data_IF_240317005525
#
_entry.id   IF_240317005525
#
_cell.length_a   1.000
_cell.length_b   1.000
_cell.length_c   1.000
_cell.angle_alpha   90.00
_cell.angle_beta   90.00
_cell.angle_gamma   90.00
#
_symmetry.space_group_name_H-M   'P 1'
#
loop_
_entity.id
_entity.type
_entity.pdbx_description
1 polymer ?
#
# COMPACT_ATOMS: atom_id res chain seq x y z
N UNK A 1 -29.47 25.54 -20.41
CA UNK A 1 -28.69 24.43 -20.90
C UNK A 1 -27.50 24.85 -21.26
N UNK A 2 -26.84 24.82 -20.37
CA UNK A 2 -25.38 25.27 -19.71
C UNK A 2 -24.18 25.37 -20.83
N UNK A 3 -23.89 26.95 -20.59
CA UNK A 3 -22.58 26.86 -21.12
C UNK A 3 -20.92 26.83 -20.18
N UNK A 4 -22.06 26.41 -19.09
CA UNK A 4 -20.62 26.77 -18.01
C UNK A 4 -19.96 24.92 -18.15
N UNK A 5 -20.78 23.85 -18.26
CA UNK A 5 -20.73 22.43 -18.39
C UNK A 5 -19.66 22.49 -19.69
N UNK A 6 -19.56 23.13 -20.68
CA UNK A 6 -18.86 22.91 -21.95
C UNK A 6 -17.54 23.49 -21.63
N UNK A 7 -17.32 24.20 -20.76
CA UNK A 7 -16.12 24.95 -20.50
C UNK A 7 -15.49 24.19 -19.48
N UNK A 8 -15.73 23.53 -18.18
CA UNK A 8 -15.41 22.43 -17.58
C UNK A 8 -15.03 21.29 -18.31
N UNK A 9 -15.66 20.62 -19.08
CA UNK A 9 -15.23 19.35 -20.04
C UNK A 9 -14.17 20.09 -20.82
N UNK A 10 -13.99 20.83 -21.62
CA UNK A 10 -12.80 21.45 -22.40
C UNK A 10 -11.20 21.75 -21.36
N UNK A 11 -11.72 22.70 -20.69
CA UNK A 11 -10.44 22.74 -19.45
C UNK A 11 -9.81 21.59 -19.12
N UNK A 12 -10.71 20.00 -18.65
CA UNK A 12 -10.37 18.96 -18.46
C UNK A 12 -10.13 18.17 -19.09
N UNK A 13 -9.87 18.22 -20.74
CA UNK A 13 -9.61 17.40 -21.51
C UNK A 13 -8.18 17.95 -22.04
N UNK A 14 -7.95 19.67 -22.05
CA UNK A 14 -6.45 20.15 -22.25
C UNK A 14 -5.59 19.87 -20.99
N UNK A 15 -6.09 19.35 -19.49
CA UNK A 15 -5.32 19.25 -18.37
C UNK A 15 -4.85 18.00 -19.03
N UNK A 16 -6.11 17.10 -19.00
CA UNK A 16 -5.82 15.61 -19.29
C UNK A 16 -4.17 15.71 -20.76
N UNK A 17 -4.48 16.13 -21.63
CA UNK A 17 -3.98 16.23 -22.44
C UNK A 17 -2.26 16.81 -22.39
N UNK A 18 -1.83 17.58 -21.75
CA UNK A 18 -0.91 18.42 -20.96
C UNK A 18 -0.56 17.10 -19.91
N UNK A 19 -0.65 16.72 -18.92
CA UNK A 19 -0.58 15.58 -18.59
C UNK A 19 0.34 14.09 -19.14
N UNK A 20 -0.56 13.91 -20.44
CA UNK A 20 -0.28 13.23 -21.63
C UNK A 20 1.55 13.51 -21.67
N UNK A 21 1.40 15.14 -22.05
CA UNK A 21 2.50 14.95 -22.71
C UNK A 21 3.61 15.18 -22.14
N UNK A 22 3.08 15.39 -20.41
CA UNK A 22 4.54 15.70 -19.87
C UNK A 22 4.93 14.30 -19.52
N UNK A 23 3.74 13.18 -19.36
CA UNK A 23 3.63 11.73 -18.78
C UNK A 23 4.76 11.04 -19.95
N UNK A 24 4.72 11.34 -20.90
CA UNK A 24 5.44 11.37 -22.35
C UNK A 24 7.10 11.54 -22.60
N UNK A 25 7.23 13.20 -21.95
CA UNK A 25 8.66 13.73 -22.04
C UNK A 25 9.10 13.09 -20.87
N UNK A 26 8.63 12.63 -19.62
CA UNK A 26 8.86 11.87 -18.65
C UNK A 26 9.81 10.42 -19.25
N UNK A 27 8.82 9.82 -19.89
CA UNK A 27 9.81 8.46 -20.74
C UNK A 27 10.71 8.38 -21.08
N UNK A 28 10.92 10.03 -21.72
CA UNK A 28 12.17 10.34 -22.55
C UNK A 28 13.18 10.52 -22.02
N UNK A 29 13.01 10.60 -20.74
CA UNK A 29 14.12 11.37 -20.05
C UNK A 29 14.19 10.24 -19.01
N UNK A 30 15.02 8.92 -19.27
CA UNK A 30 15.43 7.33 -18.64
C UNK A 30 16.43 8.18 -17.02
N UNK A 31 16.71 9.19 -16.99
CA UNK A 31 17.35 9.54 -15.99
C UNK A 31 17.18 10.97 -14.56
N UNK A 32 15.56 10.62 -14.69
CA UNK A 32 15.30 11.90 -13.11
C UNK A 32 15.79 11.16 -11.87
N UNK A 33 16.57 11.79 -11.32
CA UNK A 33 16.76 11.36 -10.16
C UNK A 33 15.44 11.10 -8.79
N UNK A 34 15.48 10.48 -8.41
CA UNK A 34 14.18 10.68 -7.23
C UNK A 34 14.21 12.18 -6.36
N UNK A 35 14.66 12.68 -6.62
CA UNK A 35 14.64 14.17 -5.47
C UNK A 35 13.97 14.92 -6.99
N UNK A 36 14.15 14.98 -8.10
CA UNK A 36 13.41 15.18 -9.37
C UNK A 36 12.05 15.13 -9.41
N UNK A 37 12.25 13.44 -9.41
CA UNK A 37 10.45 13.48 -9.12
C UNK A 37 9.49 13.57 -8.36
N UNK A 38 10.23 13.79 -6.94
CA UNK A 38 9.70 14.42 -5.89
C UNK A 38 9.34 15.91 -5.78
N UNK A 39 9.97 16.64 -6.57
CA UNK A 39 9.61 18.11 -7.11
C UNK A 39 8.87 18.25 -7.97
N UNK A 40 8.71 17.59 -9.17
CA UNK A 40 7.54 17.76 -9.98
C UNK A 40 6.20 16.80 -9.76
N UNK A 41 6.28 16.02 -8.65
CA UNK A 41 4.97 15.53 -8.00
C UNK A 41 4.38 16.20 -7.34
N UNK A 42 5.17 17.10 -6.73
CA UNK A 42 4.38 18.31 -5.86
C UNK A 42 4.19 19.30 -6.43
N UNK A 43 4.79 19.91 -7.77
CA UNK A 43 4.17 20.68 -8.68
C UNK A 43 2.54 20.46 -9.71
N UNK A 44 2.79 19.15 -9.81
CA UNK A 44 1.55 18.62 -10.54
C UNK A 44 0.53 18.59 -9.40
N UNK A 45 0.61 18.04 -8.20
CA UNK A 45 -0.53 18.35 -7.41
C UNK A 45 -0.67 19.60 -7.09
N UNK A 46 0.14 20.69 -6.85
CA UNK A 46 -0.31 21.70 -6.50
C UNK A 46 -0.95 22.41 -8.02
N UNK A 47 -0.60 22.28 -8.86
CA UNK A 47 -1.65 23.06 -10.13
C UNK A 47 -2.68 22.23 -10.39
N UNK A 48 -3.42 20.84 -9.90
CA UNK A 48 -4.27 20.23 -9.78
C UNK A 48 -5.15 20.51 -9.01
N UNK A 49 -4.79 20.97 -7.42
CA UNK A 49 -5.31 21.69 -7.03
C UNK A 49 -5.43 23.22 -6.76
N UNK A 50 -4.87 23.73 -7.61
CA UNK A 50 -5.37 25.02 -7.97
C UNK A 50 -6.58 25.04 -8.67
N UNK A 51 -6.30 24.25 -9.82
CA UNK A 51 -7.28 24.22 -10.73
C UNK A 51 -8.40 23.28 -10.77
N UNK A 52 -8.27 22.37 -9.78
CA UNK A 52 -10.06 21.60 -9.44
C UNK A 52 -10.36 21.70 -7.95
N UNK A 53 -10.07 22.93 -7.37
CA UNK A 53 -10.61 23.40 -5.93
C UNK A 53 -10.47 22.14 -4.89
N UNK A 54 -10.16 21.50 -5.51
CA UNK A 54 -9.65 19.85 -4.30
C UNK A 54 -8.35 20.88 -3.61
N UNK A 55 -8.86 20.71 -2.04
CA UNK A 55 -7.79 21.08 -1.06
C UNK A 55 -6.72 19.97 -1.23
N UNK A 56 -5.93 20.92 -1.51
CA UNK A 56 -4.13 19.88 -1.36
C UNK A 56 -4.19 19.16 0.43
N UNK A 57 -3.98 18.14 0.45
CA UNK A 57 -3.97 17.59 1.51
C UNK A 57 -2.23 17.56 1.86
N UNK A 58 -1.64 18.19 3.02
CA UNK A 58 -0.01 17.69 3.02
C UNK A 58 0.39 16.46 3.22
N UNK A 59 0.94 15.91 2.68
CA UNK A 59 1.80 14.47 3.47
C UNK A 59 1.80 14.09 5.08
N UNK A 60 1.91 15.86 5.63
CA UNK A 60 1.86 16.04 6.99
C UNK A 60 -0.11 14.87 7.73
N UNK A 61 -0.68 14.70 7.05
CA UNK A 61 -1.40 14.02 7.48
C UNK A 61 -1.48 12.18 7.26
N UNK A 62 -0.32 11.98 6.60
CA UNK A 62 0.11 10.63 6.20
C UNK A 62 0.46 10.58 7.51
N UNK A 63 -0.52 9.43 8.55
CA UNK A 63 0.07 8.64 9.73
C UNK A 63 1.39 7.74 9.77
N UNK A 64 2.29 8.56 10.57
CA UNK A 64 3.65 8.05 10.69
C UNK A 64 3.47 6.27 10.77
N UNK A 65 3.78 5.71 10.29
CA UNK A 65 3.78 3.71 10.61
C UNK A 65 4.93 3.86 11.91
N UNK A 66 4.54 3.36 13.43
CA UNK A 66 5.09 2.97 14.60
C UNK A 66 5.65 1.41 13.83
N UNK A 67 6.75 1.41 14.65
CA UNK A 67 7.83 -0.16 14.65
C UNK A 67 6.89 -0.98 14.53
N UNK A 68 6.23 -0.91 15.55
CA UNK A 68 4.94 -2.09 15.82
C UNK A 68 4.06 -1.81 15.29
N UNK A 69 3.15 -2.63 14.72
CA UNK A 69 1.65 -2.66 14.18
C UNK A 69 1.14 -4.02 14.78
N UNK A 70 0.11 -3.47 15.82
CA UNK A 70 -0.73 -5.38 15.61
C UNK A 70 -1.16 -5.23 14.91
N UNK A 71 -1.76 -6.67 14.79
CA UNK A 71 -1.96 -7.75 13.33
C UNK A 71 -2.82 -8.27 14.03
N UNK A 72 -4.25 -8.12 12.95
CA UNK A 72 -4.91 -9.41 12.71
C UNK A 72 -4.18 -10.84 11.69
N UNK A 73 -4.78 -11.92 11.81
CA UNK A 73 -3.98 -13.02 10.90
C UNK A 73 -5.57 -13.39 10.10
N UNK A 74 -5.69 -13.43 8.90
CA UNK A 74 -7.20 -13.71 8.13
C UNK A 74 -6.19 -14.89 7.66
N UNK A 75 -7.32 -16.10 7.60
CA UNK A 75 -6.91 -17.34 6.46
C UNK A 75 -8.42 -17.56 5.30
N UNK A 76 -7.73 -17.70 4.00
CA UNK A 76 -8.64 -18.09 3.24
C UNK A 76 -8.50 -19.22 2.21
N UNK A 77 -9.17 -18.91 1.36
CA UNK A 77 -8.73 -19.85 0.47
C UNK A 77 -9.03 -19.68 -0.95
N UNK A 78 -8.25 -19.54 -1.89
CA UNK A 78 -8.16 -19.44 -3.30
C UNK A 78 -8.03 -20.82 -4.04
N UNK A 79 -8.19 -20.93 -4.77
CA UNK A 79 -7.92 -21.82 -6.12
C UNK A 79 -7.86 -23.21 -5.36
N UNK A 80 -8.52 -23.82 -4.20
CA UNK A 80 -8.02 -25.45 -3.39
C UNK A 80 -6.48 -24.67 -2.23
N UNK A 81 -6.19 -23.64 -2.74
CA UNK A 81 -4.75 -23.16 -1.94
C UNK A 81 -5.06 -22.22 -0.68
N UNK A 82 -4.22 -22.97 0.22
CA UNK A 82 -4.49 -22.30 1.68
C UNK A 82 -3.60 -20.88 1.60
N UNK A 83 -4.27 -19.91 1.97
CA UNK A 83 -3.83 -18.48 2.41
C UNK A 83 -3.91 -17.58 3.49
N UNK A 84 -3.09 -17.02 3.71
CA UNK A 84 -3.05 -15.79 5.08
C UNK A 84 -2.70 -14.39 4.55
N UNK A 85 -4.05 -14.02 5.42
CA UNK A 85 -2.59 -12.73 4.97
C UNK A 85 -2.88 -11.85 6.94
N UNK A 86 -1.96 -11.27 6.64
CA UNK A 86 -1.47 -10.63 7.96
C UNK A 86 -1.86 -8.91 7.93
N UNK A 87 -3.13 -8.52 8.66
CA UNK A 87 -3.28 -6.89 8.52
C UNK A 87 -3.22 -6.40 9.36
N UNK A 88 -1.65 -5.39 9.24
CA UNK A 88 -0.93 -4.31 10.03
C UNK A 88 -2.66 -3.17 10.76
N UNK A 89 -3.10 -2.64 11.89
CA UNK A 89 -3.47 -2.01 12.85
C UNK A 89 -2.57 -1.01 13.24
N UNK A 90 -3.36 0.53 12.59
CA UNK A 90 -3.22 1.55 13.09
C UNK A 90 -4.34 2.21 14.07
N UNK A 91 -4.51 2.38 15.59
CA UNK A 91 -5.33 2.83 15.74
C UNK A 91 -6.67 2.19 15.51
N UNK A 92 -7.02 1.09 15.48
CA UNK A 92 -7.59 -0.05 14.65
C UNK A 92 -8.14 0.17 13.48
N UNK A 93 -7.44 0.80 12.30
CA UNK A 93 -7.90 0.48 11.23
C UNK A 93 -6.68 0.10 10.50
N UNK A 94 -7.30 -0.88 9.71
CA UNK A 94 -6.05 -1.21 8.26
C UNK A 94 -5.32 -0.13 8.00
N UNK A 95 -4.17 -0.46 8.29
CA UNK A 95 -3.04 0.30 8.04
C UNK A 95 -2.12 -0.51 6.36
N UNK A 96 -1.37 -1.70 6.83
CA UNK A 96 -0.94 -2.25 5.75
C UNK A 96 -1.34 -3.64 5.89
N UNK A 97 -1.02 -4.54 4.55
CA UNK A 97 -1.36 -5.71 4.52
C UNK A 97 -0.43 -6.47 4.22
N UNK A 98 0.22 -8.16 4.02
CA UNK A 98 0.96 -8.91 3.80
C UNK A 98 0.14 -9.82 3.76
N UNK A 99 0.56 -10.51 2.46
CA UNK A 99 -0.70 -12.34 1.93
C UNK A 99 0.41 -12.83 1.37
N UNK A 100 0.14 -14.05 1.37
CA UNK A 100 0.69 -15.46 0.73
C UNK A 100 0.43 -16.49 1.24
N UNK A 101 1.12 -17.66 0.32
CA UNK A 101 0.51 -19.18 0.70
C UNK A 101 0.73 -19.83 2.45
N UNK A 102 -0.24 -20.43 2.59
CA UNK A 102 -0.14 -21.10 3.94
C UNK A 102 0.73 -22.31 3.72
N UNK A 103 2.10 -22.22 3.45
CA UNK A 103 2.79 -23.25 2.53
C UNK A 103 4.12 -23.54 3.50
N UNK A 104 5.08 -24.09 3.93
CA UNK A 104 6.44 -23.95 4.55
C UNK A 104 7.52 -23.50 3.46
N UNK A 105 7.39 -23.83 2.38
CA UNK A 105 8.34 -23.71 1.25
C UNK A 105 7.85 -22.62 0.39
N UNK A 106 6.58 -21.87 0.47
CA UNK A 106 6.29 -21.24 -0.49
C UNK A 106 5.70 -19.46 0.39
N UNK A 107 5.83 -20.00 1.47
CA UNK A 107 4.86 -19.01 2.19
C UNK A 107 5.30 -18.90 3.72
N UNK A 108 4.34 -18.74 4.40
CA UNK A 108 4.46 -19.13 5.89
C UNK A 108 3.49 -19.90 6.88
N UNK A 109 3.88 -21.04 7.26
CA UNK A 109 2.76 -21.59 8.29
C UNK A 109 2.53 -21.26 9.47
N UNK A 110 1.34 -20.92 9.91
CA UNK A 110 1.01 -20.51 11.58
C UNK A 110 0.02 -21.14 11.61
N UNK A 111 0.30 -21.61 12.95
CA UNK A 111 -0.84 -22.83 13.73
C UNK A 111 -2.60 -21.79 13.64
N UNK A 112 -3.07 -23.00 13.27
CA UNK A 112 -4.93 -22.37 13.46
C UNK A 112 -4.87 -21.44 14.77
N UNK A 113 -4.76 -21.37 15.59
CA UNK A 113 -5.11 -20.41 16.85
C UNK A 113 -4.35 -19.99 17.09
N UNK A 114 -3.43 -18.83 16.18
CA UNK A 114 -2.48 -17.87 16.20
C UNK A 114 -3.71 -16.97 15.39
N UNK A 115 -4.77 -16.17 15.95
CA UNK A 115 -5.69 -15.24 15.25
C UNK A 115 -5.20 -13.80 15.03
N UNK A 116 -3.60 -13.61 16.23
CA UNK A 116 -3.70 -12.29 16.31
C UNK A 116 -2.06 -12.31 16.40
N UNK A 117 -1.33 -11.08 16.09
CA UNK A 117 0.13 -10.69 16.50
C UNK A 117 0.62 -9.57 16.52
N UNK A 118 2.06 -8.83 15.92
CA UNK A 118 2.37 -7.78 15.55
C UNK A 118 2.97 -8.25 14.56
N UNK A 119 3.20 -6.84 13.85
CA UNK A 119 3.82 -6.84 12.70
C UNK A 119 5.08 -5.92 13.16
N UNK A 120 6.22 -6.29 12.73
CA UNK A 120 7.53 -5.16 13.91
C UNK A 120 8.01 -4.95 11.80
N UNK A 121 8.55 -3.87 11.85
CA UNK A 121 9.09 -3.38 10.91
C UNK A 121 11.29 -2.76 11.71
N UNK A 122 11.88 -3.20 10.81
CA UNK A 122 13.24 -3.12 11.33
C UNK A 122 13.86 -2.76 9.99
N UNK A 123 14.94 -1.36 10.61
CA UNK A 123 16.01 -1.16 9.34
C UNK A 123 17.08 -1.90 9.53
N UNK A 124 17.94 -2.36 8.67
CA UNK A 124 19.12 -3.21 8.71
C UNK A 124 19.93 -1.78 8.61
N UNK A 125 21.11 -2.27 8.78
CA UNK A 125 22.54 -1.20 8.71
C UNK A 125 22.27 -0.54 7.01
N UNK A 126 22.20 -1.78 6.35
CA UNK A 126 22.29 -0.99 4.47
C UNK A 126 20.84 0.00 4.35
N UNK A 127 20.00 0.13 5.03
CA UNK A 127 18.79 0.68 4.61
C UNK A 127 18.10 0.36 4.41
N UNK A 128 17.82 -1.17 4.43
CA UNK A 128 17.20 -2.16 3.82
C UNK A 128 15.74 -2.31 4.99
N UNK A 129 14.32 -1.89 4.22
CA UNK A 129 13.25 -2.31 5.70
C UNK A 129 13.33 -4.21 5.46
N UNK A 130 13.13 -4.76 7.06
CA UNK A 130 13.10 -5.90 6.85
C UNK A 130 11.52 -6.09 7.85
N UNK A 131 10.62 -6.95 8.04
CA UNK A 131 9.40 -7.35 8.20
C UNK A 131 9.19 -8.54 8.70
N UNK A 132 9.06 -8.61 10.41
CA UNK A 132 9.23 -9.84 10.91
C UNK A 132 7.60 -10.07 11.59
N UNK A 133 7.01 -11.03 11.73
CA UNK A 133 5.59 -11.21 12.62
C UNK A 133 6.03 -11.59 14.04
N UNK A 134 5.34 -11.19 14.61
CA UNK A 134 5.80 -11.78 16.27
C UNK A 134 4.01 -12.44 16.70
N UNK A 135 4.10 -13.29 17.01
CA UNK A 135 2.85 -13.74 18.38
C UNK A 135 3.11 -14.94 19.12
N UNK A 136 2.53 -15.03 19.84
CA UNK A 136 2.33 -16.01 21.02
C UNK A 136 1.73 -17.04 21.13
N UNK A 137 1.98 -18.58 20.80
CA UNK A 137 1.83 -19.66 20.96
C UNK A 137 1.13 -19.74 21.80
N UNK A 138 0.04 -21.19 21.96
CA UNK A 138 -0.57 -21.68 22.80
C UNK A 138 -0.33 -22.00 24.38
N UNK A 139 1.35 -22.15 24.55
CA UNK A 139 1.99 -22.72 25.68
C UNK A 139 2.65 -21.13 26.16
N UNK A 140 2.43 -19.94 25.64
CA UNK A 140 2.59 -18.84 26.20
C UNK A 140 3.93 -18.00 25.60
N UNK A 141 4.62 -18.77 24.42
CA UNK A 141 6.11 -18.35 23.87
C UNK A 141 5.60 -17.46 22.97
N UNK A 142 6.44 -16.76 23.27
CA UNK A 142 6.81 -15.33 21.75
C UNK A 142 7.35 -16.41 20.83
N UNK A 143 7.17 -16.44 19.50
CA UNK A 143 7.27 -16.88 18.38
C UNK A 143 7.27 -15.74 17.27
N UNK A 144 8.43 -16.12 16.40
CA UNK A 144 9.27 -15.14 15.31
C UNK A 144 9.04 -15.43 14.01
N UNK A 145 8.32 -14.78 13.24
CA UNK A 145 8.85 -15.22 11.39
C UNK A 145 9.15 -13.75 11.04
N UNK A 146 11.01 -14.08 10.69
CA UNK A 146 11.22 -13.32 10.30
C UNK A 146 11.29 -13.06 8.50
N UNK A 147 11.70 -11.81 8.15
CA UNK A 147 11.56 -11.78 6.37
C UNK A 147 10.14 -11.80 5.61
N UNK A 148 9.43 -11.63 6.48
CA UNK A 148 7.99 -11.70 5.63
C UNK A 148 8.50 -11.32 4.14
N UNK A 149 8.86 -10.80 3.43
CA UNK A 149 9.59 -9.70 1.92
C UNK A 149 10.05 -11.54 1.67
N UNK A 150 10.94 -12.10 2.31
CA UNK A 150 11.70 -13.32 1.93
C UNK A 150 10.91 -15.03 1.51
N UNK A 151 9.49 -14.70 2.72
CA UNK A 151 8.64 -15.88 2.69
C UNK A 151 7.87 -15.95 1.75
N UNK A 152 7.13 -14.57 1.51
CA UNK A 152 6.08 -14.34 0.20
C UNK A 152 6.94 -13.96 -0.88
N UNK A 153 6.11 -14.93 -1.88
CA UNK A 153 6.52 -14.40 -3.34
C UNK A 153 5.81 -13.07 -3.98
N UNK A 154 7.49 -12.65 -4.91
CA UNK A 154 7.40 -11.42 -4.65
C UNK A 154 6.33 -10.43 -5.76
N UNK A 155 5.23 -11.52 -6.48
CA UNK A 155 4.08 -10.61 -6.74
C UNK A 155 3.41 -10.83 -6.14
N UNK A 156 2.64 -11.73 -5.22
CA UNK A 156 1.85 -11.25 -3.85
C UNK A 156 2.14 -10.00 -2.80
N UNK A 157 3.75 -10.00 -3.15
CA UNK A 157 4.24 -8.54 -2.53
C UNK A 157 3.66 -7.28 -2.58
N UNK A 158 4.33 -7.05 -3.93
CA UNK A 158 4.09 -6.28 -4.82
C UNK A 158 2.73 -5.90 -4.85
N UNK A 159 1.71 -6.91 -4.70
CA UNK A 159 0.49 -5.99 -4.44
C UNK A 159 -0.36 -5.79 -3.05
N UNK A 160 0.60 -6.45 -2.39
CA UNK A 160 0.00 -5.93 -0.72
C UNK A 160 0.92 -4.95 -0.68
N UNK A 161 2.10 -4.27 -0.76
CA UNK A 161 2.30 -3.12 -0.89
C UNK A 161 1.38 -1.66 -1.53
N UNK A 162 0.90 -2.28 -3.04
CA UNK A 162 -0.23 -1.40 -3.89
C UNK A 162 -1.10 -1.36 -2.79
N UNK A 163 -1.59 -2.61 -2.26
CA UNK A 163 -3.03 -2.46 -1.44
C UNK A 163 -2.66 -1.38 0.33
N UNK A 164 -1.26 -1.65 0.79
CA UNK A 164 -1.12 -1.03 1.53
C UNK A 164 -0.80 0.58 1.82
N UNK A 165 -0.37 0.54 0.40
CA UNK A 165 -0.56 2.06 -0.10
C UNK A 165 -1.80 3.18 0.73
N UNK A 166 -2.45 2.21 -0.57
CA UNK A 166 -4.13 2.92 -0.47
C UNK A 166 -4.66 2.95 0.71
N UNK A 167 -4.25 2.05 1.66
CA UNK A 167 -4.79 1.91 2.83
C UNK A 167 -4.33 2.84 3.71
N UNK A 168 -2.88 3.33 4.05
CA UNK A 168 -2.71 4.54 4.56
C UNK A 168 -2.98 5.37 4.08
N UNK A 169 -3.56 6.12 3.17
CA UNK A 169 -4.51 7.16 2.75
C UNK A 169 -5.99 6.92 3.65
N UNK A 170 -6.19 6.14 4.04
CA UNK A 170 -7.52 5.77 4.70
C UNK A 170 -8.86 6.27 3.92
N UNK A 171 -8.46 5.56 2.23
CA UNK A 171 -9.50 5.23 1.83
C UNK A 171 -10.66 4.04 2.47
N UNK A 172 -11.72 4.47 2.15
CA UNK A 172 -12.94 3.56 2.77
C UNK A 172 -12.76 2.28 2.05
N UNK A 173 -12.86 1.03 3.21
CA UNK A 173 -12.43 0.16 3.07
C UNK A 173 -13.46 -0.56 1.86
N UNK A 174 -14.55 -0.26 1.76
CA UNK A 174 -15.57 -0.59 -0.05
C UNK A 174 -14.93 -0.18 -1.43
N UNK A 175 -14.36 0.67 -0.92
CA UNK A 175 -13.54 1.49 -2.10
C UNK A 175 -12.29 1.07 -2.27
N UNK A 176 -11.74 0.15 -1.49
CA UNK A 176 -10.39 -0.61 -1.76
C UNK A 176 -10.72 -2.19 -2.14
N UNK A 177 -12.06 -2.91 -1.77
CA UNK A 177 -12.53 -3.79 -2.13
C UNK A 177 -13.16 -3.86 -3.79
N UNK A 178 -13.59 -2.74 -4.06
CA UNK A 178 -14.07 -2.21 -5.57
C UNK A 178 -12.70 -2.31 -6.24
N UNK A 179 -11.76 -1.82 -5.97
CA UNK A 179 -10.16 -1.59 -6.62
C UNK A 179 -10.39 -2.62 -6.70
N UNK A 180 -9.66 -3.18 -5.60
CA UNK A 180 -9.08 -5.12 -5.70
C UNK A 180 -9.66 -5.75 -6.31
N UNK A 181 -11.06 -5.99 -6.61
CA UNK A 181 -12.03 -6.89 -7.18
C UNK A 181 -11.95 -6.62 -8.62
N UNK A 182 -11.28 -5.39 -9.15
CA UNK A 182 -11.34 -5.16 -10.48
C UNK A 182 -9.93 -5.23 -11.38
N UNK A 183 -8.91 -5.77 -10.41
CA UNK A 183 -7.93 -6.34 -11.01
C UNK A 183 -7.88 -7.75 -11.50
#
# INVERSE_FOLDING_TARGET
>A
MNKENTNFEEATKVLLDELKNNLAALHKQYEVRPAEWSKMHDQLLKVVSEETQIPYVPEEVVEVRPRELECDVVRYQNNKEKWVALVGLLNGHPYEIFTGLQDEDEGIMLPKSVTKGKIVKTVLEDGVKRYDFQFVNKRGYKMIIEGLSEKFNPEYWNYAKLISGVLRYRMPIEHVIKLVNQL
#
